data_IF_816462913748
#
_entry.id   IF_816462913748
#
_cell.length_a   1.000
_cell.length_b   1.000
_cell.length_c   1.000
_cell.angle_alpha   90.00
_cell.angle_beta   90.00
_cell.angle_gamma   90.00
#
_symmetry.space_group_name_H-M   'P 1'
#
loop_
_entity.id
_entity.type
_entity.pdbx_description
1 polymer ?
#
# COMPACT_ATOMS: atom_id res chain seq x y z
N UNK A 1 24.39 27.84 41.81
CA UNK A 1 24.93 26.98 41.37
C UNK A 1 24.37 26.16 40.07
N UNK A 2 25.21 26.58 39.13
CA UNK A 2 24.87 26.11 37.92
C UNK A 2 25.35 24.57 37.56
N UNK A 3 23.84 23.88 37.51
CA UNK A 3 24.25 22.20 37.32
C UNK A 3 24.30 21.68 35.74
N UNK A 4 26.06 21.95 35.60
CA UNK A 4 26.50 21.24 34.69
C UNK A 4 25.93 19.96 33.84
N UNK A 5 25.24 19.87 32.97
CA UNK A 5 24.86 18.65 32.26
C UNK A 5 26.03 17.96 31.59
N UNK A 6 26.42 17.01 31.63
CA UNK A 6 27.37 15.97 31.01
C UNK A 6 26.98 15.85 29.40
N UNK A 7 28.11 15.83 29.00
CA UNK A 7 28.11 15.90 27.30
C UNK A 7 27.59 14.53 27.14
N UNK A 8 26.93 14.48 25.60
CA UNK A 8 26.86 12.68 25.20
C UNK A 8 27.70 12.10 24.73
N UNK A 9 27.85 10.86 24.80
CA UNK A 9 28.98 10.31 24.15
C UNK A 9 28.99 10.20 22.45
N UNK A 10 30.12 9.83 22.35
CA UNK A 10 30.63 10.14 20.66
C UNK A 10 29.52 8.84 20.09
N UNK A 11 28.79 9.10 19.04
CA UNK A 11 28.28 8.19 18.34
C UNK A 11 29.34 6.79 17.10
N UNK A 12 29.31 5.61 17.67
CA UNK A 12 30.26 4.80 16.97
C UNK A 12 30.21 4.92 15.90
N UNK A 13 31.44 4.88 14.70
CA UNK A 13 32.17 4.85 13.88
C UNK A 13 31.53 3.75 13.12
N UNK A 14 30.59 4.23 12.01
CA UNK A 14 30.53 3.25 10.53
C UNK A 14 31.65 2.75 10.39
N UNK A 15 31.52 0.93 11.14
CA UNK A 15 32.14 0.20 10.21
C UNK A 15 32.22 0.10 8.92
N UNK A 16 33.07 0.55 7.45
CA UNK A 16 33.10 0.42 6.42
C UNK A 16 33.34 -0.67 5.99
N UNK A 17 32.46 -1.67 5.87
CA UNK A 17 33.01 -3.15 5.46
C UNK A 17 33.13 -3.03 3.98
N UNK A 18 34.30 -2.86 3.34
CA UNK A 18 34.75 -2.89 2.06
C UNK A 18 34.98 -4.13 1.23
N UNK A 19 34.05 -4.09 0.30
CA UNK A 19 33.12 -5.09 -0.29
C UNK A 19 34.82 -5.10 -1.58
N UNK A 20 35.31 -6.26 -1.35
CA UNK A 20 36.44 -6.92 -2.35
C UNK A 20 35.69 -7.34 -3.60
N UNK A 21 35.17 -6.28 -4.39
CA UNK A 21 35.42 -7.15 -5.77
C UNK A 21 35.27 -5.90 -6.82
N UNK A 22 36.59 -5.20 -6.60
CA UNK A 22 37.35 -4.75 -8.07
C UNK A 22 38.42 -5.61 -8.37
N UNK A 23 37.49 -6.20 -9.43
CA UNK A 23 38.44 -6.78 -10.97
C UNK A 23 37.90 -7.61 -11.92
N UNK A 24 37.14 -6.57 -12.95
CA UNK A 24 36.51 -7.28 -14.28
C UNK A 24 36.42 -6.07 -15.10
N UNK A 25 36.60 -5.18 -15.35
CA UNK A 25 36.71 -4.10 -16.58
C UNK A 25 37.64 -4.90 -17.56
N UNK A 26 36.75 -5.45 -18.49
CA UNK A 26 37.47 -6.00 -19.92
C UNK A 26 36.07 -5.82 -20.69
N UNK A 27 36.14 -4.48 -21.21
CA UNK A 27 35.24 -4.18 -23.05
C UNK A 27 34.97 -5.52 -23.39
N UNK A 28 33.48 -5.46 -23.94
CA UNK A 28 33.08 -5.68 -25.26
C UNK A 28 31.32 -5.25 -25.41
N UNK A 29 31.78 -4.67 -26.48
CA UNK A 29 30.35 -3.88 -27.43
C UNK A 29 29.26 -4.76 -27.29
N UNK A 30 28.07 -4.54 -27.65
CA UNK A 30 26.81 -5.14 -28.19
C UNK A 30 26.00 -5.13 -27.42
N UNK A 31 24.98 -4.73 -27.91
CA UNK A 31 23.16 -4.79 -27.48
C UNK A 31 22.57 -5.58 -27.35
N UNK A 32 21.81 -6.06 -26.13
CA UNK A 32 20.89 -7.04 -26.14
C UNK A 32 20.41 -6.68 -24.97
N UNK A 33 18.64 -6.11 -24.64
CA UNK A 33 18.14 -6.09 -23.48
C UNK A 33 18.26 -7.05 -22.89
N UNK A 34 18.49 -7.50 -22.07
CA UNK A 34 17.81 -8.66 -21.13
C UNK A 34 16.36 -8.74 -20.73
N UNK A 35 15.58 -9.36 -21.51
CA UNK A 35 13.55 -9.10 -21.08
C UNK A 35 13.46 -9.92 -20.05
N UNK A 36 14.25 -10.71 -19.05
CA UNK A 36 13.86 -11.54 -17.76
C UNK A 36 14.43 -11.38 -16.95
N UNK A 37 14.67 -10.77 -15.80
CA UNK A 37 14.76 -11.15 -14.24
C UNK A 37 13.47 -11.40 -13.55
N UNK A 38 13.72 -13.07 -13.47
CA UNK A 38 13.22 -13.40 -12.86
C UNK A 38 13.84 -13.34 -10.78
N UNK A 39 12.99 -13.06 -10.31
CA UNK A 39 14.17 -12.94 -8.99
C UNK A 39 14.07 -14.22 -8.25
N UNK A 40 15.20 -14.69 -8.08
CA UNK A 40 15.36 -15.95 -7.34
C UNK A 40 15.65 -14.95 -5.79
N UNK A 41 15.44 -16.19 -4.44
CA UNK A 41 14.22 -15.39 -3.15
C UNK A 41 15.63 -15.26 -2.85
N UNK A 42 17.10 -15.37 -2.91
CA UNK A 42 18.38 -15.28 -2.13
C UNK A 42 19.43 -13.97 -3.16
N UNK A 43 17.98 -13.13 -3.48
CA UNK A 43 19.39 -12.05 -4.07
C UNK A 43 20.76 -11.82 -4.88
N UNK A 44 20.46 -12.78 -5.39
CA UNK A 44 22.09 -13.88 -6.39
C UNK A 44 21.42 -12.92 -7.74
N UNK A 45 21.97 -12.14 -8.76
CA UNK A 45 22.21 -11.80 -10.03
C UNK A 45 22.98 -12.97 -10.61
N UNK A 46 22.52 -14.27 -10.59
CA UNK A 46 22.95 -14.97 -11.41
C UNK A 46 21.89 -15.47 -12.51
N UNK A 47 22.43 -15.39 -14.01
CA UNK A 47 21.57 -16.50 -15.00
C UNK A 47 21.47 -17.47 -14.92
N UNK A 48 20.30 -17.60 -14.79
CA UNK A 48 19.05 -19.41 -14.98
C UNK A 48 20.14 -20.08 -15.90
N UNK A 49 20.76 -20.72 -15.63
CA UNK A 49 20.91 -21.35 -17.39
C UNK A 49 19.71 -22.27 -17.04
N UNK A 50 19.45 -22.44 -18.25
CA UNK A 50 18.14 -23.08 -18.85
C UNK A 50 18.56 -24.45 -18.43
N UNK A 51 17.88 -24.63 -17.66
CA UNK A 51 18.19 -26.44 -16.97
C UNK A 51 18.29 -27.91 -18.98
N UNK A 52 18.38 -28.64 -19.09
CA UNK A 52 18.30 -29.41 -19.85
C UNK A 52 16.39 -29.58 -19.67
N UNK A 53 15.87 -29.44 -20.86
CA UNK A 53 14.22 -29.62 -20.52
C UNK A 53 14.01 -31.21 -20.04
N UNK A 54 13.35 -31.28 -19.17
CA UNK A 54 12.81 -32.69 -18.87
C UNK A 54 12.32 -33.26 -20.21
N UNK A 55 12.79 -34.59 -20.60
CA UNK A 55 12.03 -35.09 -21.49
C UNK A 55 10.46 -35.48 -20.98
N UNK A 56 9.89 -34.91 -22.08
CA UNK A 56 8.44 -35.41 -21.60
C UNK A 56 7.87 -36.65 -21.12
N UNK A 57 7.16 -36.82 -20.10
CA UNK A 57 7.19 -38.61 -20.10
C UNK A 57 6.41 -38.80 -20.85
N UNK A 58 5.93 -40.43 -21.56
CA UNK A 58 5.43 -40.88 -22.53
C UNK A 58 3.57 -40.45 -22.34
N UNK A 59 3.44 -40.87 -23.61
CA UNK A 59 1.93 -40.41 -23.61
C UNK A 59 0.97 -40.83 -22.44
N UNK A 60 0.49 -40.19 -21.66
CA UNK A 60 -0.20 -40.23 -20.63
C UNK A 60 -1.79 -40.49 -21.41
N UNK A 61 -2.42 -42.05 -21.76
CA UNK A 61 -3.64 -41.94 -22.29
C UNK A 61 -4.69 -41.49 -21.93
N UNK A 62 -5.60 -41.06 -23.35
CA UNK A 62 -6.80 -40.40 -22.89
C UNK A 62 -7.18 -40.67 -21.62
N UNK A 63 -7.55 -41.69 -21.07
CA UNK A 63 -8.31 -42.02 -20.04
C UNK A 63 -7.90 -40.93 -18.77
N UNK A 64 -6.39 -41.92 -18.80
CA UNK A 64 -5.54 -40.86 -17.46
C UNK A 64 -5.62 -39.60 -17.50
N UNK A 65 -5.76 -39.17 -18.66
CA UNK A 65 -6.22 -37.37 -18.39
C UNK A 65 -7.29 -36.96 -18.19
N UNK A 66 -8.68 -37.47 -17.99
CA UNK A 66 -10.32 -37.57 -18.19
C UNK A 66 -9.91 -38.02 -16.48
N UNK A 67 -9.87 -38.51 -15.83
CA UNK A 67 -9.18 -39.40 -14.39
C UNK A 67 -8.74 -38.05 -13.70
N UNK A 68 -7.79 -37.63 -14.09
CA UNK A 68 -6.66 -36.40 -13.57
C UNK A 68 -7.43 -35.18 -13.39
N UNK A 69 -7.84 -34.59 -14.29
CA UNK A 69 -9.01 -33.63 -14.82
C UNK A 69 -10.88 -33.82 -13.34
N UNK A 70 -11.25 -34.56 -13.39
CA UNK A 70 -12.52 -35.10 -12.86
C UNK A 70 -11.53 -34.72 -11.53
N UNK A 71 -10.96 -36.00 -10.84
CA UNK A 71 -10.25 -35.28 -9.14
C UNK A 71 -9.53 -33.86 -8.84
N UNK A 72 -8.91 -32.98 -10.07
CA UNK A 72 -8.95 -31.65 -9.92
C UNK A 72 -9.82 -30.93 -9.74
N UNK A 73 -11.35 -31.08 -10.44
CA UNK A 73 -12.82 -30.54 -10.24
C UNK A 73 -13.20 -30.79 -8.83
N UNK A 74 -13.55 -32.06 -8.12
CA UNK A 74 -13.54 -32.03 -7.43
C UNK A 74 -12.93 -31.96 -5.94
N UNK A 75 -11.53 -31.44 -6.12
CA UNK A 75 -10.81 -30.86 -5.00
C UNK A 75 -10.51 -29.60 -4.80
N UNK A 76 -11.51 -28.68 -6.29
CA UNK A 76 -11.49 -27.19 -6.46
C UNK A 76 -12.66 -27.06 -5.69
N UNK A 77 -13.64 -27.89 -5.75
CA UNK A 77 -15.69 -27.32 -5.10
C UNK A 77 -15.14 -27.78 -4.04
N UNK A 78 -14.29 -29.00 -3.30
CA UNK A 78 -14.34 -29.05 -1.52
C UNK A 78 -13.52 -28.08 -1.49
N UNK A 79 -12.19 -27.11 -1.91
CA UNK A 79 -11.57 -26.10 -1.28
C UNK A 79 -12.51 -24.74 -1.46
N UNK A 80 -13.76 -24.49 -2.60
CA UNK A 80 -14.41 -23.72 -2.49
C UNK A 80 -15.47 -24.07 -1.49
N UNK A 81 -15.54 -24.95 -1.08
CA UNK A 81 -16.93 -25.45 0.02
C UNK A 81 -16.19 -25.21 1.04
N UNK A 82 -14.94 -25.37 1.49
CA UNK A 82 -14.41 -25.52 2.93
C UNK A 82 -14.12 -23.92 2.91
N UNK A 83 -13.93 -22.86 1.94
CA UNK A 83 -13.69 -21.47 1.99
C UNK A 83 -14.86 -20.72 2.10
N UNK A 84 -15.91 -21.52 1.58
CA UNK A 84 -17.02 -20.69 1.94
C UNK A 84 -18.05 -20.95 3.54
N UNK A 85 -18.03 -22.01 3.82
CA UNK A 85 -18.00 -22.79 5.09
C UNK A 85 -16.84 -21.69 6.19
N UNK A 86 -15.71 -21.61 5.77
CA UNK A 86 -14.93 -20.01 6.93
C UNK A 86 -15.15 -19.35 6.81
N UNK A 87 -15.81 -18.81 5.90
CA UNK A 87 -16.72 -17.16 5.62
C UNK A 87 -17.42 -17.12 6.51
N UNK A 88 -18.27 -18.01 6.32
CA UNK A 88 -19.83 -17.89 7.57
C UNK A 88 -19.19 -17.82 8.82
N UNK A 89 -18.43 -18.96 9.46
CA UNK A 89 -18.19 -18.75 11.23
C UNK A 89 -17.75 -17.63 11.25
N UNK A 90 -16.76 -16.76 10.17
CA UNK A 90 -15.90 -15.47 10.38
C UNK A 90 -17.05 -14.05 11.14
N UNK A 91 -18.59 -14.53 10.34
CA UNK A 91 -19.52 -13.28 10.31
C UNK A 91 -19.79 -13.17 11.49
N UNK A 92 -20.00 -14.08 12.76
CA UNK A 92 -20.20 -14.63 14.08
C UNK A 92 -19.84 -14.15 15.32
N UNK A 93 -18.35 -12.77 14.66
CA UNK A 93 -18.46 -12.18 16.03
C UNK A 93 -18.48 -11.15 16.16
N UNK A 94 -19.58 -10.95 17.16
CA UNK A 94 -20.82 -9.51 17.48
C UNK A 94 -19.65 -8.31 17.99
N UNK A 95 -18.34 -8.20 16.73
CA UNK A 95 -17.56 -6.49 17.56
C UNK A 95 -16.84 -6.96 16.18
N UNK A 96 -16.89 -5.53 16.53
CA UNK A 96 -15.27 -4.51 15.57
C UNK A 96 -13.49 -5.68 15.43
N UNK A 97 -13.62 -5.77 14.22
CA UNK A 97 -12.76 -6.66 13.54
C UNK A 97 -11.65 -6.36 13.79
N UNK A 98 -10.48 -6.36 14.40
CA UNK A 98 -9.02 -6.75 15.32
C UNK A 98 -8.88 -5.17 14.48
N UNK A 99 -9.26 -5.28 13.08
CA UNK A 99 -8.24 -4.13 11.97
C UNK A 99 -9.35 -3.10 12.65
N UNK A 100 -10.69 -2.98 12.50
CA UNK A 100 -11.40 -1.94 12.73
C UNK A 100 -10.66 -1.33 14.19
N UNK A 101 -11.02 -2.12 15.44
CA UNK A 101 -10.25 -1.95 16.33
C UNK A 101 -8.86 -0.86 16.77
N UNK A 102 -8.28 -1.13 15.75
CA UNK A 102 -6.60 -0.26 15.46
C UNK A 102 -6.64 0.75 14.68
N UNK A 103 -7.79 0.49 13.71
CA UNK A 103 -8.12 1.60 13.38
C UNK A 103 -8.91 2.94 13.82
N UNK A 104 -9.63 2.26 14.51
CA UNK A 104 -10.42 3.44 15.80
C UNK A 104 -9.66 4.12 16.90
N UNK A 105 -8.37 3.25 17.37
CA UNK A 105 -7.70 4.10 18.30
C UNK A 105 -6.78 4.81 17.55
N UNK A 106 -6.39 4.37 16.16
CA UNK A 106 -5.35 5.12 15.76
C UNK A 106 -6.08 6.97 15.04
N UNK A 107 -7.36 6.55 14.78
CA UNK A 107 -8.25 7.74 14.55
C UNK A 107 -8.55 8.45 16.08
N UNK A 108 -8.65 7.95 16.98
CA UNK A 108 -8.60 8.95 18.22
C UNK A 108 -7.45 9.28 18.69
N UNK A 109 -6.20 8.50 18.38
CA UNK A 109 -4.76 9.62 18.71
C UNK A 109 -4.84 10.90 17.20
N UNK A 110 -5.45 10.47 15.99
CA UNK A 110 -4.91 11.55 15.62
C UNK A 110 -6.33 12.50 15.48
N UNK A 111 -6.88 12.82 16.42
CA UNK A 111 -8.15 13.87 16.72
C UNK A 111 -7.11 14.04 18.37
N UNK A 112 -6.59 13.85 19.00
CA UNK A 112 -5.93 14.48 20.11
C UNK A 112 -4.77 15.31 19.74
N UNK A 113 -4.24 14.55 18.63
CA UNK A 113 -2.64 15.29 17.61
C UNK A 113 -3.20 16.46 17.13
N UNK A 114 -5.09 16.32 16.71
CA UNK A 114 -4.90 17.96 16.36
C UNK A 114 -5.20 17.85 14.57
N UNK A 115 -5.05 16.16 14.29
CA UNK A 115 -4.35 16.05 12.97
C UNK A 115 -6.21 16.13 12.13
N UNK A 116 -7.15 15.12 12.98
CA UNK A 116 -8.37 14.90 12.29
C UNK A 116 -9.36 16.15 12.87
N UNK A 117 -9.75 16.88 12.54
CA UNK A 117 -10.77 18.22 13.27
C UNK A 117 -12.35 17.25 13.20
N UNK A 118 -12.46 17.35 14.91
CA UNK A 118 -13.95 17.07 14.99
C UNK A 118 -14.85 18.17 14.15
N UNK A 119 -15.92 17.95 13.88
CA UNK A 119 -16.86 18.58 13.33
C UNK A 119 -18.49 17.75 13.58
N UNK A 120 -19.18 18.80 14.02
CA UNK A 120 -20.79 18.26 14.38
C UNK A 120 -21.84 18.63 12.63
N UNK A 121 -20.90 18.46 11.92
CA UNK A 121 -21.67 18.11 10.45
C UNK A 121 -21.69 16.23 10.40
N UNK A 122 -22.47 16.45 9.31
CA UNK A 122 -23.23 15.23 8.80
C UNK A 122 -21.90 15.11 7.48
N UNK A 123 -21.76 13.85 7.66
CA UNK A 123 -20.74 13.80 6.12
C UNK A 123 -20.88 13.90 4.97
N UNK A 124 -22.76 13.76 4.61
CA UNK A 124 -22.79 14.50 3.32
C UNK A 124 -22.88 16.20 2.93
N UNK A 125 -22.55 16.79 4.46
CA UNK A 125 -22.50 18.54 4.38
C UNK A 125 -21.04 18.53 3.99
N UNK A 126 -20.29 17.83 4.71
CA UNK A 126 -18.78 17.66 4.71
C UNK A 126 -18.58 17.09 2.86
N UNK A 127 -19.11 16.36 2.65
CA UNK A 127 -18.56 15.86 0.88
C UNK A 127 -18.81 16.93 0.04
N UNK A 128 -19.74 18.33 0.39
CA UNK A 128 -20.18 18.67 -0.55
C UNK A 128 -18.47 19.93 -1.31
N UNK A 129 -18.61 19.66 -2.80
CA UNK A 129 -17.50 20.26 -3.32
C UNK A 129 -17.67 21.85 -3.76
N UNK A 130 -16.74 22.58 -3.66
CA UNK A 130 -16.84 24.23 -3.96
C UNK A 130 -16.55 25.07 -2.97
N UNK A 131 -16.85 26.21 -3.01
CA UNK A 131 -16.59 27.34 -2.09
C UNK A 131 -17.44 26.88 -0.94
N UNK A 132 -16.62 26.74 0.46
CA UNK A 132 -17.34 26.33 1.62
C UNK A 132 -17.08 27.48 2.39
N UNK A 133 -16.01 28.17 2.20
CA UNK A 133 -15.57 29.98 3.09
C UNK A 133 -14.50 30.92 1.85
N UNK A 134 -14.80 31.76 2.15
CA UNK A 134 -14.19 32.81 1.39
C UNK A 134 -12.72 32.01 1.06
N UNK A 135 -11.80 31.51 1.76
CA UNK A 135 -11.04 31.36 1.41
C UNK A 135 -10.87 29.57 1.06
N UNK A 136 -11.48 29.30 1.34
CA UNK A 136 -11.47 27.28 1.49
C UNK A 136 -12.81 26.88 -0.04
N UNK A 137 -11.93 26.71 -1.18
CA UNK A 137 -12.52 25.81 -2.16
C UNK A 137 -11.73 24.62 -2.41
N UNK A 138 -13.12 23.37 -2.12
CA UNK A 138 -13.02 21.86 -1.63
C UNK A 138 -13.18 21.72 -3.43
N UNK A 139 -12.18 21.22 -3.96
CA UNK A 139 -12.05 20.53 -5.47
C UNK A 139 -12.36 19.23 -5.54
N UNK A 140 -12.25 18.07 -4.25
CA UNK A 140 -12.37 17.00 -3.82
C UNK A 140 -12.07 16.07 -2.69
N UNK A 141 -13.21 15.37 -2.47
CA UNK A 141 -14.13 14.91 -1.33
C UNK A 141 -13.97 13.39 -1.52
N UNK A 142 -13.36 12.82 -0.35
CA UNK A 142 -13.08 11.28 -0.25
C UNK A 142 -13.56 10.85 1.25
N UNK A 143 -14.58 9.67 1.27
CA UNK A 143 -15.48 9.03 2.31
C UNK A 143 -14.66 7.73 2.68
N UNK A 144 -14.20 7.88 3.86
CA UNK A 144 -13.29 6.99 5.26
C UNK A 144 -11.53 7.17 4.74
N UNK A 145 -11.42 8.07 4.95
CA UNK A 145 -9.99 8.38 4.82
C UNK A 145 -9.36 8.89 5.86
N UNK A 146 -8.65 8.71 6.70
CA UNK A 146 -8.30 9.34 7.79
C UNK A 146 -6.94 10.10 8.07
N UNK A 147 -6.12 9.80 7.32
CA UNK A 147 -4.47 10.43 6.92
C UNK A 147 -3.97 10.61 5.46
N UNK A 148 -3.45 11.13 5.39
CA UNK A 148 -2.97 11.98 4.05
C UNK A 148 -1.93 10.27 3.46
N UNK A 149 -1.87 9.00 4.33
CA UNK A 149 -1.20 7.83 3.89
C UNK A 149 -2.29 7.36 2.78
N UNK A 150 -3.11 6.96 3.47
CA UNK A 150 -4.72 6.21 3.05
C UNK A 150 -5.13 7.38 1.80
N UNK A 151 -5.18 8.47 1.78
CA UNK A 151 -5.59 9.18 0.93
C UNK A 151 -4.71 9.21 -0.14
N UNK A 152 -3.29 9.11 -0.21
CA UNK A 152 -2.82 9.00 -1.64
C UNK A 152 -2.93 7.61 -1.82
N UNK A 153 -3.10 6.48 -1.13
CA UNK A 153 -2.87 5.22 -1.58
C UNK A 153 -4.63 4.74 -2.15
N UNK A 154 -5.69 6.13 -2.07
CA UNK A 154 -7.15 5.94 -2.66
C UNK A 154 -6.92 6.27 -4.47
N UNK A 155 -5.22 7.36 -4.59
CA UNK A 155 -5.20 7.11 -6.29
C UNK A 155 -4.44 6.40 -6.56
N UNK A 156 -5.22 5.88 -7.72
CA UNK A 156 -4.28 4.48 -8.47
C UNK A 156 -3.08 4.95 -8.92
N UNK A 157 -2.74 6.17 -9.37
CA UNK A 157 -1.33 6.80 -10.31
C UNK A 157 -1.32 8.15 -8.91
N UNK A 158 -0.04 7.23 -8.13
CA UNK A 158 0.87 8.27 -7.25
C UNK A 158 1.93 8.61 -8.31
N UNK A 159 2.09 9.88 -8.45
CA UNK A 159 3.26 10.07 -9.11
C UNK A 159 3.65 9.83 -10.72
N UNK A 160 2.62 9.48 -10.85
CA UNK A 160 2.80 9.19 -12.69
C UNK A 160 1.54 10.02 -13.51
N UNK A 161 1.54 10.45 -14.55
CA UNK A 161 1.02 10.95 -15.47
C UNK A 161 -0.65 10.73 -15.03
N UNK A 162 -1.37 11.18 -14.50
CA UNK A 162 -2.99 10.61 -13.74
C UNK A 162 -3.71 11.90 -13.70
N UNK A 163 -4.89 11.77 -13.52
CA UNK A 163 -5.94 12.88 -13.37
C UNK A 163 -5.88 13.12 -12.04
N UNK A 164 -5.40 12.52 -11.03
CA UNK A 164 -5.32 12.60 -9.48
C UNK A 164 -4.06 13.02 -8.78
N UNK A 165 -2.94 13.18 -9.96
CA UNK A 165 -1.89 13.41 -9.55
C UNK A 165 -1.02 14.96 -9.35
N UNK A 166 -2.54 16.02 -9.71
CA UNK A 166 -2.27 17.62 -9.56
C UNK A 166 -2.36 17.80 -8.09
N UNK A 167 -3.26 17.03 -7.66
CA UNK A 167 -3.69 17.10 -6.07
C UNK A 167 -2.59 16.93 -5.46
N UNK A 168 -2.03 15.96 -5.82
CA UNK A 168 -0.46 15.81 -4.82
C UNK A 168 1.01 16.65 -5.66
N UNK A 169 0.84 17.22 -6.97
CA UNK A 169 1.88 17.83 -7.22
C UNK A 169 2.04 19.13 -6.84
N UNK A 170 3.05 19.66 -6.07
CA UNK A 170 3.36 20.99 -6.01
C UNK A 170 2.26 21.52 -4.81
N UNK A 171 2.54 22.61 -3.79
CA UNK A 171 2.43 23.17 -2.80
C UNK A 171 0.92 23.52 -2.82
N UNK A 172 0.49 23.65 -3.65
CA UNK A 172 -1.06 24.29 -4.22
C UNK A 172 -2.15 23.89 -3.41
N UNK A 173 -2.41 22.12 -3.13
CA UNK A 173 -2.92 22.01 -1.99
C UNK A 173 -3.18 21.61 -0.82
N UNK A 174 -3.93 21.92 -0.22
CA UNK A 174 -4.01 21.48 1.48
C UNK A 174 -5.15 20.59 1.31
N UNK A 175 -4.49 19.52 1.84
CA UNK A 175 -5.17 18.30 2.67
C UNK A 175 -5.86 18.86 4.43
N UNK A 176 -7.39 18.41 4.19
CA UNK A 176 -8.10 18.57 5.74
C UNK A 176 -8.75 17.29 5.66
N UNK A 177 -9.06 17.15 6.89
CA UNK A 177 -9.37 15.29 7.54
C UNK A 177 -10.09 16.21 8.50
N UNK A 178 -11.41 15.73 8.56
CA UNK A 178 -12.56 15.81 9.02
C UNK A 178 -13.33 14.44 9.85
N UNK A 179 -13.98 14.34 11.19
CA UNK A 179 -14.51 13.14 11.46
C UNK A 179 -16.48 14.08 11.65
N UNK A 180 -16.74 13.42 10.92
CA UNK A 180 -18.35 13.66 11.25
C UNK A 180 -19.11 13.10 12.51
N UNK A 181 -19.75 14.00 12.27
CA UNK A 181 -20.52 13.45 13.90
C UNK A 181 -21.16 12.08 14.00
N UNK A 182 -21.31 11.25 13.10
CA UNK A 182 -21.33 9.69 12.82
C UNK A 182 -20.44 8.91 12.71
N UNK A 183 -19.07 9.34 13.35
CA UNK A 183 -17.88 9.14 12.88
C UNK A 183 -17.12 8.65 12.02
N UNK A 184 -17.79 9.53 11.05
CA UNK A 184 -17.17 8.86 9.26
C UNK A 184 -15.79 10.01 9.00
N UNK A 185 -15.03 9.80 9.37
CA UNK A 185 -13.77 10.10 8.33
C UNK A 185 -14.18 10.57 7.01
N UNK A 186 -13.77 11.96 6.83
CA UNK A 186 -13.60 12.51 5.38
C UNK A 186 -12.76 13.45 4.86
N UNK A 187 -11.69 12.95 4.20
CA UNK A 187 -10.80 13.94 3.03
C UNK A 187 -10.99 14.82 2.56
N UNK A 188 -10.87 16.16 2.43
CA UNK A 188 -11.16 16.99 1.50
C UNK A 188 -9.92 17.84 1.38
N UNK A 189 -9.66 17.80 -0.36
CA UNK A 189 -8.38 18.88 -0.82
C UNK A 189 -9.13 19.85 -1.06
N UNK A 190 -8.40 20.99 -0.39
CA UNK A 190 -8.71 22.37 -1.04
C UNK A 190 -7.47 22.84 -1.76
N UNK A 191 -7.99 23.96 -2.30
CA UNK A 191 -7.41 24.43 -3.32
C UNK A 191 -6.76 25.44 -2.59
N UNK A 192 -5.57 26.23 -2.47
CA UNK A 192 -4.85 27.15 -1.61
C UNK A 192 -5.29 28.49 -2.77
N UNK A 193 -6.08 29.22 -2.02
CA UNK A 193 -6.22 30.73 -2.86
C UNK A 193 -4.91 31.24 -3.18
N UNK A 194 -4.01 31.52 -3.87
CA UNK A 194 -2.90 32.59 -3.23
C UNK A 194 -3.60 34.03 -3.60
N UNK A 195 -3.88 34.95 -2.70
CA UNK A 195 -3.95 36.48 -2.81
C UNK A 195 -2.63 37.09 -2.48
#
# INVERSE_FOLDING_TARGET
KEERRPAPPPSPASSERACACARALQQGRGGAMVKHHVKCAKGCFTVCRKGPKRKQDPEETSEQRRVKREAKRLAEEEEKAAKEKRVEESQNREGPSKKEQKRLKRREFLVKEGKIIQTDDDAKKLMKRGKQSAADNVVFTLLNIQDEAELRNSFKYQGTAGGGEKYFLGSRFKFRFCLAKDGTAVAQIIEKVYM
#
